data_IF_679119176358
#
_entry.id   IF_679119176358
#
_cell.length_a   1.000
_cell.length_b   1.000
_cell.length_c   1.000
_cell.angle_alpha   90.00
_cell.angle_beta   90.00
_cell.angle_gamma   90.00
#
_symmetry.space_group_name_H-M   'P 1'
#
loop_
_entity.id
_entity.type
_entity.pdbx_description
1 polymer ?
#
# COMPACT_ATOMS: atom_id res chain seq x y z
N UNK A 1 -7.93 -8.78 14.49
CA UNK A 1 -7.98 -7.32 13.46
C UNK A 1 -9.15 -7.44 13.55
N UNK A 2 -10.02 -5.98 13.60
CA UNK A 2 -11.04 -5.58 13.60
C UNK A 2 -11.93 -5.60 12.43
N UNK A 3 -12.54 -5.22 12.01
CA UNK A 3 -13.40 -5.56 10.53
C UNK A 3 -13.12 -4.05 10.16
N UNK A 4 -13.06 -3.28 10.16
CA UNK A 4 -12.65 -2.23 9.65
C UNK A 4 -11.18 -1.77 9.08
N UNK A 5 -10.14 -2.80 10.49
CA UNK A 5 -8.75 -3.05 9.78
C UNK A 5 -8.89 -4.12 8.66
N UNK A 6 -9.50 -5.04 8.76
CA UNK A 6 -9.22 -5.78 7.46
C UNK A 6 -9.71 -5.13 6.47
N UNK A 7 -10.93 -4.42 6.17
CA UNK A 7 -11.02 -3.39 5.23
C UNK A 7 -10.42 -2.98 4.63
N UNK A 8 -9.32 -2.00 5.43
CA UNK A 8 -8.11 -0.82 5.20
C UNK A 8 -7.33 -1.69 4.36
N UNK A 9 -6.72 -2.60 4.89
CA UNK A 9 -5.40 -3.82 4.08
C UNK A 9 -6.02 -4.21 3.09
N UNK A 10 -7.25 -4.80 2.84
CA UNK A 10 -7.66 -5.44 1.70
C UNK A 10 -7.72 -4.18 0.77
N UNK A 11 -8.31 -2.51 1.20
CA UNK A 11 -8.27 -1.44 0.70
C UNK A 11 -6.82 -1.60 -0.55
N UNK A 12 -5.91 -0.51 0.63
CA UNK A 12 -4.37 -0.68 0.22
C UNK A 12 -3.97 -2.35 -0.94
N UNK A 13 -3.89 -3.36 -0.44
CA UNK A 13 -3.99 -4.77 -0.99
C UNK A 13 -4.39 -4.61 -2.73
N UNK A 14 -5.49 -4.09 -2.93
CA UNK A 14 -6.62 -3.70 -4.30
C UNK A 14 -5.66 -2.73 -5.09
N UNK A 15 -5.34 -1.72 -4.84
CA UNK A 15 -4.88 -0.60 -5.24
C UNK A 15 -3.06 -1.11 -5.54
N UNK A 16 -2.43 -1.63 -4.54
CA UNK A 16 -1.21 -1.94 -5.11
C UNK A 16 -0.83 -3.29 -6.28
N UNK A 17 -1.89 -4.08 -5.98
CA UNK A 17 -2.26 -4.84 -7.44
C UNK A 17 -2.92 -4.20 -8.37
N UNK A 18 -3.46 -3.14 -8.50
CA UNK A 18 -4.06 -2.40 -9.83
C UNK A 18 -2.78 -1.62 -10.41
N UNK A 19 -1.67 -1.11 -9.46
CA UNK A 19 -0.67 -0.54 -9.85
C UNK A 19 0.27 -1.48 -10.57
N UNK A 20 0.27 -2.94 -10.14
CA UNK A 20 1.51 -3.69 -10.66
C UNK A 20 0.90 -4.25 -11.75
N UNK A 21 -0.62 -4.40 -12.14
CA UNK A 21 -1.15 -4.65 -13.54
C UNK A 21 -1.10 -3.24 -14.43
N UNK A 22 -1.50 -2.48 -14.18
CA UNK A 22 -1.29 -0.91 -15.15
C UNK A 22 0.45 -1.04 -15.06
N UNK A 23 1.44 -1.21 -14.57
CA UNK A 23 3.03 -1.28 -14.48
C UNK A 23 3.26 -2.11 -15.62
N UNK A 24 3.12 -3.29 -15.84
CA UNK A 24 3.21 -4.67 -16.29
C UNK A 24 2.47 -4.88 -17.77
N UNK A 25 1.44 -3.47 -17.81
CA UNK A 25 0.97 -3.47 -19.20
C UNK A 25 1.75 -2.21 -20.15
N UNK A 26 2.26 -1.18 -19.33
CA UNK A 26 2.43 -0.21 -20.20
C UNK A 26 3.70 0.04 -20.70
N UNK A 27 3.26 0.37 -22.13
CA UNK A 27 4.41 0.38 -23.47
C UNK A 27 5.75 1.09 -23.14
N UNK A 28 5.51 2.09 -22.27
CA UNK A 28 6.51 2.76 -22.19
C UNK A 28 7.73 2.73 -20.60
N UNK A 29 8.62 3.12 -20.85
CA UNK A 29 9.00 2.90 -19.45
C UNK A 29 9.02 4.30 -18.27
N UNK A 30 8.07 5.56 -19.20
CA UNK A 30 8.07 6.64 -18.09
C UNK A 30 6.73 5.88 -17.63
N UNK A 31 6.10 5.49 -18.42
CA UNK A 31 4.42 4.89 -17.48
C UNK A 31 4.72 3.78 -16.29
N UNK A 32 5.66 2.66 -16.58
CA UNK A 32 6.46 1.82 -15.48
C UNK A 32 6.78 2.42 -14.41
N UNK A 33 7.90 3.66 -14.45
CA UNK A 33 8.24 4.22 -13.60
C UNK A 33 7.28 5.21 -12.59
N UNK A 34 6.27 5.44 -13.46
CA UNK A 34 5.26 6.62 -12.79
C UNK A 34 4.06 5.16 -11.99
N UNK A 35 3.89 4.15 -12.60
CA UNK A 35 3.03 3.37 -11.73
C UNK A 35 4.06 2.62 -10.55
N UNK A 36 5.25 2.17 -10.56
CA UNK A 36 5.93 1.45 -9.30
C UNK A 36 5.86 2.57 -8.56
N UNK A 37 6.11 3.94 -9.12
CA UNK A 37 5.90 5.35 -7.87
C UNK A 37 4.56 5.11 -6.90
N UNK A 38 3.61 5.05 -7.90
CA UNK A 38 2.49 5.07 -7.22
C UNK A 38 2.47 3.99 -6.28
N UNK A 39 2.33 2.43 -6.38
CA UNK A 39 2.62 1.33 -5.86
C UNK A 39 3.52 1.00 -4.73
N UNK A 40 4.82 2.27 -4.96
CA UNK A 40 5.91 2.02 -3.70
C UNK A 40 5.38 3.49 -2.60
N UNK A 41 4.40 4.35 -2.95
CA UNK A 41 3.50 5.36 -2.48
C UNK A 41 2.86 4.28 -1.08
N UNK A 42 1.84 3.55 -2.11
CA UNK A 42 0.47 2.63 -1.13
C UNK A 42 1.40 1.38 -0.83
N UNK A 43 2.57 0.65 -0.92
CA UNK A 43 3.07 0.11 0.05
C UNK A 43 3.63 0.80 1.40
N UNK A 44 3.97 1.82 1.28
CA UNK A 44 4.77 2.53 2.13
C UNK A 44 3.81 2.99 3.43
N UNK A 45 2.29 3.44 2.72
CA UNK A 45 0.99 3.84 3.46
C UNK A 45 0.24 2.62 4.37
N UNK A 46 0.36 1.14 3.38
CA UNK A 46 -0.63 0.24 4.45
C UNK A 46 1.04 -0.24 5.66
N UNK A 47 2.16 0.07 5.36
CA UNK A 47 3.29 0.21 6.12
C UNK A 47 2.93 0.66 7.54
N UNK A 48 3.09 1.86 7.01
CA UNK A 48 2.73 2.92 8.09
C UNK A 48 1.60 2.19 8.98
N UNK A 49 0.31 2.43 8.14
CA UNK A 49 -1.16 1.48 8.97
C UNK A 49 -0.70 0.72 9.77
N UNK A 50 0.12 -0.15 9.54
CA UNK A 50 0.76 -1.57 10.36
C UNK A 50 1.48 -1.55 11.30
N UNK A 51 2.49 -0.70 11.21
CA UNK A 51 3.23 -0.37 12.61
C UNK A 51 2.70 0.67 13.40
N UNK A 52 1.88 1.65 12.67
CA UNK A 52 1.46 2.46 14.03
C UNK A 52 0.09 1.58 14.94
N UNK A 53 -0.03 0.16 14.20
CA UNK A 53 -0.88 -0.74 15.14
C UNK A 53 -0.06 -1.70 16.01
N UNK A 54 1.37 -1.83 15.72
CA UNK A 54 2.50 -2.23 16.65
C UNK A 54 1.92 -1.91 18.69
N UNK A 55 1.97 -2.63 19.09
CA UNK A 55 1.59 -2.48 20.53
C UNK A 55 2.48 -1.72 21.74
N UNK A 56 3.78 -1.61 20.81
CA UNK A 56 4.94 -0.95 20.98
C UNK A 56 5.05 0.45 21.02
N UNK A 57 4.03 1.46 20.20
CA UNK A 57 3.90 2.48 20.55
C UNK A 57 2.86 2.94 21.47
N UNK A 58 1.74 2.32 21.32
CA UNK A 58 0.71 2.83 22.43
C UNK A 58 0.98 2.56 23.64
N UNK A 59 1.64 2.75 24.47
CA UNK A 59 2.32 2.80 25.54
C UNK A 59 3.08 3.79 26.12
N UNK A 60 3.49 4.20 24.89
CA UNK A 60 4.56 5.77 25.60
C UNK A 60 3.87 7.02 24.74
N UNK A 61 2.69 7.39 24.74
CA UNK A 61 1.47 8.57 24.62
C UNK A 61 1.15 8.39 26.07
#
# INVERSE_FOLDING_TARGET
>A
MSGLEAFIIRGHEKIIDHYRRLRDSAPSRAERERFQGRMEEEEEALRKFLEGRSPQVQRAA
#
